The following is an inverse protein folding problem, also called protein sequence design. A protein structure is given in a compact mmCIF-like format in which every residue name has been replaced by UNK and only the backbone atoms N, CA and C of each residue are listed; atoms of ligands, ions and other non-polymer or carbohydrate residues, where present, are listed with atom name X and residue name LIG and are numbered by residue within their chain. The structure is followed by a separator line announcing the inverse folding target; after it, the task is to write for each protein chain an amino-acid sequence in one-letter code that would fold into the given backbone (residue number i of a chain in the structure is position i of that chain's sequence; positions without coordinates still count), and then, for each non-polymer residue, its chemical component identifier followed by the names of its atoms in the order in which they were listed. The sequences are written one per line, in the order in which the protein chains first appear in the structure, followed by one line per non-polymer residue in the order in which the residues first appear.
data_IF_654519091025
#
_entry.id   IF_654519091025
#
_cell.length_a   1.000
_cell.length_b   1.000
_cell.length_c   1.000
_cell.angle_alpha   90.00
_cell.angle_beta   90.00
_cell.angle_gamma   90.00
#
_symmetry.space_group_name_H-M   'P 1'
#
loop_
_entity.id
_entity.type
_entity.pdbx_description
1 polymer ?
#
# COMPACT_ATOMS: atom_id res chain seq x y z
N UNK A 1 12.11 14.56 2.86
CA UNK A 1 10.67 14.89 2.74
C UNK A 1 9.64 15.66 4.00
N UNK A 2 9.74 14.37 4.32
CA UNK A 2 8.59 13.32 5.89
C UNK A 2 8.67 13.85 7.00
N UNK A 3 10.02 14.62 7.66
CA UNK A 3 9.76 14.90 9.41
C UNK A 3 9.55 16.52 9.40
N UNK A 4 8.89 16.91 8.88
CA UNK A 4 7.88 18.17 9.71
C UNK A 4 6.91 17.44 10.41
N UNK A 5 6.51 18.60 11.39
CA UNK A 5 4.93 17.89 12.04
C UNK A 5 3.97 17.83 11.53
N UNK A 6 3.73 18.43 10.92
CA UNK A 6 2.21 18.56 9.73
C UNK A 6 2.54 16.97 9.21
N UNK A 7 3.70 16.77 8.13
CA UNK A 7 3.71 15.74 7.20
C UNK A 7 3.82 14.41 8.15
N UNK A 8 4.69 14.67 9.14
CA UNK A 8 4.75 13.36 10.05
C UNK A 8 3.50 12.75 10.51
N UNK A 9 2.07 14.20 11.12
CA UNK A 9 1.63 13.23 11.80
C UNK A 9 0.44 13.15 10.41
N UNK A 10 0.19 13.40 9.48
CA UNK A 10 -0.52 13.31 8.17
C UNK A 10 -0.35 12.01 8.09
N UNK A 11 1.36 11.51 7.83
CA UNK A 11 1.23 10.22 7.29
C UNK A 11 1.11 9.07 8.46
N UNK A 12 1.30 9.33 9.34
CA UNK A 12 1.51 8.10 10.27
C UNK A 12 0.26 7.99 10.92
N UNK A 13 -0.92 9.21 10.67
CA UNK A 13 -2.43 9.16 10.91
C UNK A 13 -3.43 8.64 9.69
N UNK A 14 -2.87 9.17 8.35
CA UNK A 14 -4.03 8.62 7.16
C UNK A 14 -3.22 7.92 6.05
N UNK A 15 -1.66 8.11 5.53
CA UNK A 15 -1.40 7.01 5.01
C UNK A 15 0.55 6.68 5.68
N UNK A 16 0.35 5.21 6.07
CA UNK A 16 1.42 4.62 6.58
C UNK A 16 2.42 4.26 5.50
N UNK A 17 2.88 5.14 4.50
CA UNK A 17 3.58 4.86 3.26
C UNK A 17 3.43 3.35 2.58
N UNK A 18 2.41 2.20 3.37
CA UNK A 18 2.60 1.39 2.32
C UNK A 18 1.12 0.93 1.28
N UNK A 19 0.60 1.99 0.84
CA UNK A 19 -0.78 1.50 0.06
C UNK A 19 -0.29 2.30 -1.63
N UNK A 20 1.25 2.21 -1.63
CA UNK A 20 1.61 2.92 -3.09
C UNK A 20 1.04 1.81 -4.65
N UNK A 21 0.21 0.76 -4.42
CA UNK A 21 0.16 -0.27 -5.98
C UNK A 21 -1.29 -0.99 -5.06
N UNK A 22 -2.13 -0.44 -5.90
CA UNK A 22 -2.29 0.40 -6.65
C UNK A 22 -2.87 1.63 -6.65
N UNK A 23 -2.59 3.20 -7.75
CA UNK A 23 -3.11 4.27 -7.61
C UNK A 23 -4.86 4.56 -7.61
N UNK A 24 -5.30 4.23 -6.74
CA UNK A 24 -6.82 4.52 -6.48
C UNK A 24 -7.22 5.90 -6.99
N UNK A 25 -6.36 6.74 -6.63
CA UNK A 25 -6.28 8.40 -7.01
C UNK A 25 -7.10 8.64 -8.28
N UNK A 26 -5.92 7.77 -9.43
CA UNK A 26 -6.79 7.47 -10.87
C UNK A 26 -7.41 6.38 -11.23
N UNK A 27 -7.25 5.21 -10.62
CA UNK A 27 -8.41 3.95 -10.83
C UNK A 27 -9.82 4.21 -10.51
N UNK A 28 -10.09 5.18 -9.65
CA UNK A 28 -11.59 5.76 -9.49
C UNK A 28 -11.96 6.69 -10.51
N UNK A 29 -11.33 7.54 -11.11
CA UNK A 29 -12.51 8.60 -11.71
C UNK A 29 -11.94 8.50 -13.21
N UNK A 30 -11.26 7.00 -13.42
CA UNK A 30 -10.90 6.39 -14.65
C UNK A 30 -12.03 5.40 -14.68
N UNK A 31 -12.20 4.54 -13.77
CA UNK A 31 -13.58 3.54 -13.99
C UNK A 31 -14.82 4.34 -14.07
N UNK A 32 -14.59 5.65 -13.90
CA UNK A 32 -16.42 6.38 -14.11
C UNK A 32 -16.01 6.72 -15.22
N UNK A 33 -15.15 7.55 -15.85
CA UNK A 33 -15.01 7.54 -17.50
C UNK A 33 -15.33 6.32 -18.47
N UNK A 34 -14.90 4.81 -18.12
CA UNK A 34 -15.37 3.81 -18.33
C UNK A 34 -16.47 3.10 -18.55
N UNK A 35 -17.31 3.67 -17.78
CA UNK A 35 -18.35 3.65 -17.31
C UNK A 35 -19.66 4.28 -18.16
N UNK A 36 -19.12 5.22 -17.98
CA UNK A 36 -19.86 6.35 -18.91
C UNK A 36 -19.66 6.19 -20.68
N UNK A 37 -18.51 6.20 -20.81
CA UNK A 37 -18.43 5.36 -22.17
C UNK A 37 -19.12 4.35 -22.54
N UNK A 38 -19.27 3.29 -21.89
CA UNK A 38 -19.73 2.13 -21.90
C UNK A 38 -21.22 2.48 -21.83
N UNK A 39 -22.11 3.24 -21.30
CA UNK A 39 -23.12 3.67 -21.12
C UNK A 39 -23.78 4.31 -22.68
N UNK A 40 -23.05 4.86 -23.11
CA UNK A 40 -23.28 5.79 -23.79
C UNK A 40 -23.26 5.40 -25.63
N UNK A 41 -22.31 4.56 -24.85
CA UNK A 41 -22.28 3.05 -26.18
C UNK A 41 -23.66 2.24 -26.09
N UNK A 42 -24.13 1.69 -25.18
CA UNK A 42 -25.48 1.38 -24.77
C UNK A 42 -26.41 1.78 -25.79
N UNK A 43 -26.28 3.10 -24.77
CA UNK A 43 -27.51 3.93 -26.19
C UNK A 43 -27.12 4.39 -27.72
N UNK A 44 -26.28 3.79 -28.08
CA UNK A 44 -25.84 4.08 -29.61
C UNK A 44 -25.56 5.64 -29.76
N UNK A 45 -25.05 6.58 -28.55
CA UNK A 45 -25.11 7.94 -28.09
C UNK A 45 -23.68 8.38 -28.45
N UNK A 46 -23.33 9.59 -29.48
CA UNK A 46 -21.67 9.86 -29.02
C UNK A 46 -21.50 10.91 -27.69
N UNK A 47 -20.60 10.44 -27.24
CA UNK A 47 -20.46 11.12 -25.87
C UNK A 47 -20.59 12.66 -26.45
N UNK A 48 -20.33 13.05 -27.26
CA UNK A 48 -19.94 14.59 -27.84
C UNK A 48 -21.18 14.90 -27.49
N UNK A 49 -22.59 14.15 -27.63
CA UNK A 49 -24.28 14.41 -27.60
C UNK A 49 -24.70 13.87 -26.55
N UNK A 50 -24.26 13.78 -25.44
CA UNK A 50 -24.79 13.08 -24.43
C UNK A 50 -24.70 14.23 -23.29
N UNK A 51 -26.01 14.32 -22.82
CA UNK A 51 -26.61 15.28 -21.77
C UNK A 51 -25.44 15.69 -20.63
N UNK A 52 -24.42 14.62 -20.21
CA UNK A 52 -23.39 14.85 -19.37
C UNK A 52 -22.49 14.83 -19.95
N UNK A 53 -22.08 15.47 -21.11
CA UNK A 53 -21.02 15.57 -21.97
C UNK A 53 -19.94 16.57 -21.36
N UNK A 54 -19.97 17.46 -20.31
CA UNK A 54 -19.63 18.43 -19.32
C UNK A 54 -18.99 17.81 -18.09
N UNK A 55 -19.61 16.85 -17.74
CA UNK A 55 -19.53 15.77 -16.52
C UNK A 55 -18.19 15.02 -16.89
N UNK A 56 -18.44 14.30 -17.75
CA UNK A 56 -16.84 13.61 -18.86
C UNK A 56 -15.76 14.11 -18.82
N UNK A 57 -15.89 15.44 -19.12
CA UNK A 57 -14.68 16.33 -19.62
C UNK A 57 -14.01 16.87 -18.20
N UNK A 58 -15.09 17.27 -17.48
CA UNK A 58 -14.74 17.36 -15.87
C UNK A 58 -13.36 16.38 -15.06
N UNK A 59 -14.60 15.25 -15.73
CA UNK A 59 -13.51 14.04 -15.13
C UNK A 59 -12.22 13.77 -15.83
N UNK A 60 -12.10 13.83 -16.69
CA UNK A 60 -10.93 13.64 -17.56
C UNK A 60 -9.83 15.15 -17.11
N UNK A 61 -10.08 16.24 -17.29
CA UNK A 61 -9.48 17.26 -16.25
C UNK A 61 -8.96 16.84 -14.74
N UNK A 62 -9.80 16.34 -14.46
CA UNK A 62 -9.46 16.02 -12.45
C UNK A 62 -8.74 15.02 -12.80
N UNK A 63 -8.40 13.90 -14.00
CA UNK A 63 -7.78 12.84 -14.05
C UNK A 63 -6.18 13.44 -13.98
N UNK A 64 -5.78 14.92 -14.76
CA UNK A 64 -5.22 15.45 -15.40
C UNK A 64 -4.25 15.44 -14.11
N UNK A 65 -5.27 16.51 -13.60
CA UNK A 65 -4.91 17.28 -12.37
C UNK A 65 -4.13 16.36 -11.30
N UNK A 66 -4.89 15.20 -10.96
CA UNK A 66 -4.49 13.87 -9.84
C UNK A 66 -3.06 13.13 -10.38
N UNK A 67 -2.98 13.08 -11.62
CA UNK A 67 -1.42 12.60 -12.30
C UNK A 67 -0.71 13.69 -11.73
N UNK A 68 -0.74 14.88 -11.68
CA UNK A 68 0.02 16.01 -11.61
C UNK A 68 0.30 15.71 -9.96
N UNK A 69 -0.82 16.15 -9.13
CA UNK A 69 -0.54 16.39 -7.81
C UNK A 69 -0.24 14.75 -6.69
N UNK A 70 -0.34 13.91 -7.49
CA UNK A 70 0.36 12.61 -6.62
C UNK A 70 1.84 12.50 -6.65
N UNK A 71 2.14 12.64 -8.07
CA UNK A 71 3.35 12.55 -8.47
C UNK A 71 4.17 13.99 -7.83
N UNK A 72 3.77 14.89 -7.79
CA UNK A 72 4.10 16.08 -7.18
C UNK A 72 4.57 16.17 -5.97
N UNK A 73 3.26 15.08 -4.94
CA UNK A 73 3.47 15.23 -3.74
C UNK A 73 4.36 13.74 -3.66
N UNK A 74 5.04 13.04 -4.09
CA UNK A 74 5.49 12.23 -4.67
C UNK A 74 4.88 10.40 -3.57
N UNK A 75 3.81 10.67 -3.63
CA UNK A 75 3.19 10.03 -3.32
C UNK A 75 2.25 8.40 -4.22
N UNK A 76 3.00 8.68 -4.99
CA UNK A 76 2.61 7.45 -6.16
C UNK A 76 3.99 7.54 -7.06
N UNK A 77 4.49 6.36 -7.57
CA UNK A 77 5.04 6.31 -8.88
C UNK A 77 4.57 6.19 -10.12
N UNK A 78 4.94 6.41 -11.76
CA UNK A 78 4.08 6.25 -12.58
C UNK A 78 3.90 4.50 -13.05
N UNK A 79 4.88 4.49 -12.00
CA UNK A 79 4.21 2.72 -12.34
C UNK A 79 3.02 2.18 -12.20
N UNK A 80 2.25 3.01 -10.78
CA UNK A 80 1.32 2.54 -9.59
C UNK A 80 0.00 2.64 -10.13
N UNK A 81 0.31 3.66 -11.23
CA UNK A 81 -1.19 4.12 -12.22
C UNK A 81 -1.77 3.08 -13.25
N UNK A 82 -0.65 2.48 -13.26
CA UNK A 82 -1.26 1.45 -14.59
C UNK A 82 -1.88 0.04 -13.69
N UNK A 83 -1.38 -0.86 -12.18
CA UNK A 83 -2.31 -1.63 -12.04
C UNK A 83 -3.81 -0.99 -11.61
N UNK A 84 -3.68 0.11 -11.61
CA UNK A 84 -4.60 1.41 -11.09
C UNK A 84 -5.77 1.14 -12.11
N UNK A 85 -5.23 1.92 -13.44
CA UNK A 85 -6.33 1.63 -14.44
C UNK A 85 -6.63 0.28 -15.31
N UNK A 86 -5.51 -0.84 -14.95
CA UNK A 86 -6.55 -2.11 -14.93
C UNK A 86 -7.48 -2.72 -13.96
N UNK A 87 -7.35 -2.01 -12.33
CA UNK A 87 -8.57 -2.40 -11.70
C UNK A 87 -9.90 -1.53 -11.83
N UNK A 88 -9.67 -0.53 -13.06
CA UNK A 88 -10.67 0.52 -13.05
C UNK A 88 -11.09 -0.12 -14.34
N UNK A 89 -10.61 -1.07 -15.06
CA UNK A 89 -11.19 -1.57 -16.21
C UNK A 89 -12.11 -3.04 -15.74
N UNK A 90 -11.31 -3.59 -15.04
CA UNK A 90 -12.20 -4.76 -14.62
C UNK A 90 -13.22 -4.44 -13.74
N UNK A 91 -13.00 -3.40 -12.74
CA UNK A 91 -14.46 -2.93 -11.83
C UNK A 91 -15.30 -2.42 -12.84
N UNK A 92 -15.31 -1.66 -13.81
CA UNK A 92 -16.33 -0.65 -14.41
C UNK A 92 -16.97 -1.65 -15.57
N UNK A 93 -16.13 -2.44 -15.78
CA UNK A 93 -16.64 -3.51 -17.14
C UNK A 93 -17.59 -4.82 -16.09
N UNK A 94 -17.00 -5.18 -15.45
CA UNK A 94 -17.91 -5.95 -13.90
C UNK A 94 -19.56 -5.12 -13.84
N UNK A 95 -19.19 -4.24 -12.89
CA UNK A 95 -20.41 -3.63 -12.88
C UNK A 95 -21.35 -3.20 -14.00
N UNK A 96 -20.70 -2.69 -14.95
CA UNK A 96 -21.84 -2.63 -16.34
C UNK A 96 -22.56 -3.72 -16.61
N UNK A 97 -21.96 -5.23 -16.42
CA UNK A 97 -22.87 -5.87 -17.09
C UNK A 97 -23.74 -6.69 -15.68
N UNK A 98 -22.97 -6.59 -14.34
CA UNK A 98 -23.90 -7.09 -13.57
C UNK A 98 -24.92 -6.54 -12.94
N UNK A 99 -24.79 -4.60 -12.94
CA UNK A 99 -25.67 -3.91 -11.78
C UNK A 99 -27.29 -3.70 -12.59
N UNK A 100 -27.15 -3.72 -13.78
CA UNK A 100 -28.59 -3.77 -14.99
C UNK A 100 -29.19 -4.74 -14.32
N UNK A 101 -28.35 -5.75 -14.41
CA UNK A 101 -29.69 -7.58 -14.13
C UNK A 101 -30.02 -7.75 -12.90
N UNK A 102 -29.26 -6.88 -11.81
CA UNK A 102 -29.41 -6.87 -10.09
C UNK A 102 -30.48 -5.71 -10.20
N UNK A 103 -30.57 -5.13 -11.24
CA UNK A 103 -31.77 -4.05 -11.18
C UNK A 103 -32.98 -4.13 -11.37
N UNK A 104 -32.92 -5.55 -12.45
CA UNK A 104 -34.37 -6.17 -12.99
C UNK A 104 -35.03 -6.28 -12.00
N UNK A 105 -37.06 -6.43 -12.23
CA UNK A 105 -37.54 -6.09 -11.02
C UNK A 105 -37.51 -7.66 -11.22
N UNK A 106 -37.29 -8.95 -11.90
CA UNK A 106 -37.11 -10.34 -12.04
C UNK A 106 -36.44 -10.72 -11.19
N UNK A 107 -36.54 -10.68 -9.59
CA UNK A 107 -35.26 -11.14 -8.74
C UNK A 107 -35.32 -12.50 -8.65
N UNK A 108 -36.13 -13.02 -9.17
CA UNK A 108 -36.59 -14.76 -8.75
C UNK A 108 -35.27 -15.51 -9.50
N UNK A 109 -34.60 -15.20 -9.93
CA UNK A 109 -33.24 -16.06 -10.66
C UNK A 109 -32.15 -15.49 -10.04
N UNK A 110 -31.52 -16.42 -8.99
CA UNK A 110 -30.28 -16.42 -8.66
C UNK A 110 -29.52 -16.59 -9.68
N UNK A 111 -29.40 -17.80 -10.38
CA UNK A 111 -28.73 -17.43 -11.61
C UNK A 111 -28.10 -16.99 -12.66
N UNK A 112 -28.31 -15.28 -11.89
CA UNK A 112 -27.76 -14.30 -12.61
C UNK A 112 -26.47 -14.12 -12.89
N UNK A 113 -26.14 -14.72 -11.88
CA UNK A 113 -24.35 -14.33 -11.14
C UNK A 113 -23.72 -15.69 -11.90
N UNK A 114 -24.46 -16.63 -12.56
CA UNK A 114 -23.18 -17.83 -13.27
C UNK A 114 -22.39 -17.80 -14.09
N UNK A 115 -21.76 -18.03 -14.28
CA UNK A 115 -20.27 -17.78 -15.18
C UNK A 115 -20.87 -18.83 -16.24
N UNK A 116 -20.39 -18.00 -18.05
CA UNK A 116 -20.73 -18.86 -18.72
C UNK A 116 -19.54 -19.85 -18.48
N UNK A 117 -19.28 -20.57 -19.84
CA UNK A 117 -18.10 -21.47 -19.86
C UNK A 117 -16.50 -21.41 -19.76
N UNK A 118 -16.43 -19.71 -20.90
CA UNK A 118 -15.35 -19.24 -20.51
C UNK A 118 -15.12 -18.51 -19.66
N UNK A 119 -15.72 -17.42 -18.95
CA UNK A 119 -15.73 -16.96 -18.03
C UNK A 119 -15.73 -18.07 -16.50
N UNK A 120 -16.10 -19.03 -16.52
CA UNK A 120 -15.73 -20.26 -15.59
C UNK A 120 -14.23 -20.76 -15.67
N UNK A 121 -13.61 -21.05 -16.96
CA UNK A 121 -12.23 -21.19 -17.12
C UNK A 121 -11.61 -20.41 -16.94
N UNK A 122 -11.77 -18.75 -17.19
CA UNK A 122 -10.98 -17.78 -16.71
C UNK A 122 -11.16 -17.54 -15.47
N UNK A 123 -12.05 -17.65 -14.58
CA UNK A 123 -12.20 -17.70 -13.25
C UNK A 123 -11.57 -19.02 -12.15
N UNK A 124 -11.44 -20.36 -12.75
CA UNK A 124 -11.01 -21.08 -12.34
C UNK A 124 -9.16 -20.85 -12.48
N UNK A 125 -8.98 -20.26 -13.69
CA UNK A 125 -7.20 -19.88 -14.16
C UNK A 125 -6.83 -18.56 -13.31
N UNK A 126 -7.54 -17.95 -12.89
CA UNK A 126 -7.62 -16.96 -12.68
C UNK A 126 -7.39 -17.12 -10.76
N UNK A 127 -8.08 -17.93 -10.30
CA UNK A 127 -8.23 -17.86 -8.79
C UNK A 127 -6.60 -18.88 -8.79
N UNK A 128 -5.97 -19.89 -9.57
CA UNK A 128 -5.02 -20.85 -9.29
C UNK A 128 -4.42 -19.68 -9.79
N UNK A 129 -4.06 -18.79 -10.38
CA UNK A 129 -2.75 -18.18 -10.81
C UNK A 129 -2.55 -17.12 -8.82
N UNK A 130 -3.89 -16.57 -8.86
CA UNK A 130 -4.07 -15.32 -7.85
C UNK A 130 -3.52 -16.09 -6.64
N UNK A 131 -3.96 -17.58 -6.61
CA UNK A 131 -3.44 -18.02 -5.10
C UNK A 131 -2.03 -18.36 -4.92
N UNK A 132 -1.51 -18.85 -6.24
CA UNK A 132 0.26 -19.34 -6.40
C UNK A 132 1.13 -17.96 -6.04
N UNK A 133 0.32 -16.77 -6.58
CA UNK A 133 1.17 -15.51 -6.68
C UNK A 133 0.58 -14.95 -4.73
N UNK A 134 0.17 -15.02 -4.51
CA UNK A 134 -0.85 -14.80 -2.61
C UNK A 134 0.62 -15.56 -1.79
N UNK A 135 0.77 -17.41 -2.40
CA UNK A 135 1.36 -18.40 -1.20
C UNK A 135 3.15 -17.94 -1.24
N UNK A 136 3.01 -18.12 -2.88
CA UNK A 136 4.91 -18.01 -2.97
C UNK A 136 5.62 -16.65 -3.41
N UNK A 137 4.32 -15.63 -3.33
CA UNK A 137 5.09 -14.32 -3.98
C UNK A 137 5.18 -13.42 -2.21
N UNK A 138 3.96 -12.90 -1.86
CA UNK A 138 3.14 -12.16 -1.22
C UNK A 138 3.58 -13.03 0.33
N UNK A 139 3.35 -14.25 0.43
CA UNK A 139 3.76 -15.16 1.68
C UNK A 139 5.01 -15.43 2.16
N UNK A 140 5.15 -16.38 1.10
CA UNK A 140 7.01 -16.80 0.67
C UNK A 140 7.57 -15.87 0.11
N UNK A 141 7.23 -15.02 -0.45
CA UNK A 141 8.36 -14.35 -0.98
C UNK A 141 9.74 -13.83 -0.52
N UNK A 142 10.49 -13.82 -1.46
CA UNK A 142 12.23 -12.99 -1.19
C UNK A 142 11.97 -11.96 -0.45
N UNK A 143 11.38 -11.12 -0.22
CA UNK A 143 11.37 -9.91 1.01
C UNK A 143 10.45 -10.33 2.41
N UNK A 144 10.42 -11.72 2.65
CA UNK A 144 9.70 -12.19 3.95
C UNK A 144 10.99 -12.88 4.43
N UNK A 145 11.93 -13.31 3.58
CA UNK A 145 12.93 -13.69 4.61
C UNK A 145 14.11 -12.92 5.35
N UNK A 146 13.59 -13.52 7.09
CA UNK A 146 14.89 -12.50 8.00
C UNK A 146 15.98 -12.28 8.04
N UNK A 147 16.57 -12.87 7.04
CA UNK A 147 18.30 -12.76 6.84
C UNK A 147 18.32 -11.25 5.59
N UNK A 148 16.96 -10.96 5.59
CA UNK A 148 17.23 -10.00 4.26
C UNK A 148 16.73 -8.61 4.88
N UNK A 149 17.30 -7.32 4.90
CA UNK A 149 17.10 -6.00 5.35
C UNK A 149 15.67 -5.46 4.85
N UNK A 150 14.52 -5.17 5.32
CA UNK A 150 13.57 -4.32 5.00
C UNK A 150 14.05 -2.38 5.37
N UNK A 151 15.02 -1.86 6.18
CA UNK A 151 15.52 -0.64 6.08
C UNK A 151 16.95 -0.63 5.94
N UNK A 152 17.34 0.29 5.22
CA UNK A 152 19.07 0.86 4.90
C UNK A 152 18.93 2.00 5.61
N UNK A 153 20.01 2.24 5.80
CA UNK A 153 20.67 3.11 6.28
C UNK A 153 21.99 4.12 6.29
N UNK A 154 21.62 5.14 5.94
CA UNK A 154 23.08 5.76 5.36
C UNK A 154 23.32 6.90 6.45
N UNK A 155 24.79 7.27 6.42
CA UNK A 155 25.49 7.80 7.77
C UNK A 155 24.59 9.34 8.70
N UNK A 156 23.96 9.96 7.14
CA UNK A 156 23.24 10.99 8.22
C UNK A 156 21.53 10.12 8.05
N UNK A 157 21.16 9.45 7.90
CA UNK A 157 19.76 9.00 7.53
C UNK A 157 19.47 8.69 8.88
N UNK A 158 18.02 9.35 9.46
CA UNK A 158 17.14 8.87 10.14
C UNK A 158 15.84 8.44 9.90
N UNK A 159 15.77 6.78 9.67
CA UNK A 159 14.71 6.18 9.27
C UNK A 159 13.49 6.12 10.40
N UNK A 160 12.58 5.93 10.04
CA UNK A 160 11.25 5.83 10.26
C UNK A 160 10.45 4.54 10.13
N UNK A 161 10.01 3.84 11.42
CA UNK A 161 9.05 3.32 11.13
C UNK A 161 7.80 2.90 11.98
N UNK A 162 6.67 2.63 11.87
CA UNK A 162 5.34 3.29 12.62
C UNK A 162 4.82 1.86 12.86
N UNK A 163 4.42 1.83 14.43
CA UNK A 163 4.21 0.75 15.05
C UNK A 163 2.57 0.99 15.16
N UNK A 164 1.62 0.47 14.65
CA UNK A 164 -0.02 0.57 14.95
C UNK A 164 -0.42 -0.27 15.50
N UNK A 165 -0.94 -0.31 16.94
CA UNK A 165 -1.47 -1.08 18.23
C UNK A 165 -2.92 -0.68 17.71
N UNK A 166 -3.02 -2.00 17.22
CA UNK A 166 -5.22 -1.96 16.73
C UNK A 166 -5.80 -2.88 17.45
N UNK A 167 -5.06 -3.16 19.49
CA UNK A 167 -6.03 -3.69 20.53
C UNK A 167 -5.29 -2.64 21.74
N UNK A 168 -6.48 -2.86 22.71
CA UNK A 168 -6.27 -1.69 23.83
C UNK A 168 -5.91 -3.01 24.47
N UNK A 169 -6.06 -4.46 24.61
CA UNK A 169 -5.41 -5.35 25.79
C UNK A 169 -4.19 -6.10 24.91
N UNK A 170 -4.27 -6.18 23.78
CA UNK A 170 -3.20 -7.29 23.47
C UNK A 170 -2.15 -5.95 22.80
N UNK A 171 -0.71 -6.33 23.63
CA UNK A 171 0.72 -5.82 23.06
C UNK A 171 0.97 -5.87 21.45
N UNK A 172 1.82 -4.85 20.88
CA UNK A 172 2.35 -5.63 19.31
C UNK A 172 3.84 -5.23 19.99
N UNK A 173 3.96 -7.02 19.65
CA UNK A 173 5.76 -7.17 20.09
C UNK A 173 6.33 -7.30 19.00
N UNK A 174 7.42 -6.15 18.76
CA UNK A 174 8.35 -5.90 17.65
C UNK A 174 9.58 -6.65 18.58
N UNK A 175 10.59 -7.56 16.98
CA UNK A 175 12.13 -7.67 16.89
C UNK A 175 12.25 -6.71 16.22
N UNK A 176 13.51 -6.28 16.30
CA UNK A 176 14.67 -5.57 15.16
C UNK A 176 15.97 -6.39 15.32
N UNK A 177 16.30 -6.70 14.05
CA UNK A 177 17.78 -7.60 13.92
C UNK A 177 18.68 -7.21 12.88
N UNK A 178 19.85 -6.23 13.50
CA UNK A 178 20.67 -5.73 12.82
C UNK A 178 21.44 -6.84 11.93
N UNK A 179 21.06 -6.86 10.58
CA UNK A 179 21.72 -8.01 9.76
C UNK A 179 22.90 -7.67 8.43
N UNK A 180 22.83 -6.07 8.84
CA UNK A 180 24.44 -5.32 8.29
C UNK A 180 25.52 -5.77 8.90
N UNK A 181 26.43 -5.33 8.62
CA UNK A 181 28.23 -5.18 9.09
C UNK A 181 28.48 -4.09 10.40
N UNK A 182 27.54 -2.80 10.21
CA UNK A 182 27.51 -1.83 11.16
C UNK A 182 26.67 -1.77 12.56
N UNK A 183 27.06 -1.07 13.46
CA UNK A 183 26.32 -0.61 14.53
C UNK A 183 25.38 0.39 14.09
N UNK A 184 23.91 0.11 15.05
CA UNK A 184 23.09 1.03 14.85
C UNK A 184 21.96 1.29 16.24
N UNK A 185 21.63 1.94 16.31
CA UNK A 185 20.87 3.09 17.22
C UNK A 185 19.08 3.04 16.84
N UNK A 186 18.64 2.28 17.88
CA UNK A 186 16.62 2.66 17.59
C UNK A 186 16.53 3.48 19.07
N UNK A 187 15.35 4.05 18.70
CA UNK A 187 14.67 4.85 19.98
C UNK A 187 12.90 4.40 19.27
N UNK A 188 12.46 4.11 20.43
CA UNK A 188 10.61 3.44 20.56
C UNK A 188 10.62 4.89 21.61
N UNK A 189 9.45 5.78 20.63
CA UNK A 189 9.08 6.85 21.09
C UNK A 189 7.64 6.57 20.70
N UNK A 190 6.65 7.60 21.39
CA UNK A 190 5.43 7.98 20.73
C UNK A 190 5.74 8.93 19.89
N UNK A 191 4.83 8.70 18.70
CA UNK A 191 4.35 9.67 17.90
C UNK A 191 4.23 11.30 17.77
N UNK A 192 3.66 11.67 18.95
CA UNK A 192 3.27 12.61 19.59
C UNK A 192 4.30 13.29 20.34
N UNK A 193 4.82 12.83 20.96
CA UNK A 193 6.66 13.12 21.18
C UNK A 193 7.15 13.64 20.32
N UNK A 194 7.44 12.65 19.75
CA UNK A 194 8.37 12.46 18.46
C UNK A 194 8.04 14.11 16.79
N UNK A 195 6.75 14.31 16.74
CA UNK A 195 6.23 15.15 16.05
C UNK A 195 6.69 16.86 16.76
N UNK A 196 6.72 16.59 17.85
CA UNK A 196 7.54 18.41 18.42
C UNK A 196 9.02 18.56 18.14
N UNK A 197 9.35 17.29 17.97
CA UNK A 197 11.41 17.31 18.51
C UNK A 197 11.62 17.35 16.28
N UNK A 198 10.36 17.14 15.29
CA UNK A 198 10.84 17.09 14.00
C UNK A 198 10.21 17.81 12.62
N UNK A 199 11.51 18.87 12.98
CA UNK A 199 11.24 20.12 11.48
C UNK A 199 12.00 20.10 10.49
N UNK A 200 11.51 20.52 9.00
CA UNK A 200 12.09 20.44 8.21
C UNK A 200 13.01 19.20 7.28
N UNK A 201 12.23 18.06 7.93
CA UNK A 201 13.23 16.52 7.60
C UNK A 201 14.31 15.94 8.42
N UNK A 202 14.28 16.93 9.57
CA UNK A 202 15.30 16.19 10.99
C UNK A 202 14.63 16.04 11.75
N UNK A 203 14.94 14.79 12.68
CA UNK A 203 14.68 14.74 13.95
C UNK A 203 16.07 15.30 15.03
N UNK A 204 15.56 16.11 16.03
CA UNK A 204 16.62 16.46 17.00
C UNK A 204 16.88 15.13 17.66
N UNK A 205 17.62 14.09 17.42
CA UNK A 205 17.85 13.08 17.65
C UNK A 205 18.17 13.46 19.74
N UNK A 206 19.24 14.30 20.11
CA UNK A 206 19.48 14.64 21.80
C UNK A 206 18.27 14.52 22.49
N UNK A 207 17.30 15.66 21.84
CA UNK A 207 16.56 16.14 22.79
C UNK A 207 15.03 14.75 22.96
N UNK A 208 15.40 13.79 21.50
CA UNK A 208 14.65 12.97 21.32
C UNK A 208 14.83 11.37 22.38
N UNK A 209 16.31 11.05 22.37
CA UNK A 209 16.98 10.47 22.83
C UNK A 209 16.87 9.77 24.38
N UNK A 210 16.64 11.15 25.62
CA UNK A 210 15.91 11.30 26.92
C UNK A 210 14.99 10.98 27.19
N UNK A 211 13.94 11.16 26.13
CA UNK A 211 12.60 10.87 25.89
C UNK A 211 11.73 9.38 25.49
N UNK A 212 12.32 8.75 24.80
CA UNK A 212 12.07 7.51 24.34
C UNK A 212 13.09 6.61 25.14
N UNK A 213 12.84 5.27 24.66
CA UNK A 213 13.86 3.96 24.90
C UNK A 213 14.58 3.94 23.61
N UNK A 214 16.12 3.92 24.33
CA UNK A 214 17.26 3.93 23.32
C UNK A 214 17.73 2.59 23.11
N UNK A 215 17.94 2.04 22.09
CA UNK A 215 18.70 0.47 21.69
C UNK A 215 19.62 0.82 20.89
N UNK A 216 20.81 -0.32 21.46
CA UNK A 216 22.32 0.11 20.58
C UNK A 216 22.76 -1.38 20.26
N UNK A 217 22.56 -1.74 18.88
CA UNK A 217 22.69 -3.04 18.09
C UNK A 217 23.67 -3.49 17.74
N UNK A 218 24.67 -4.17 17.71
CA UNK A 218 25.90 -4.32 17.39
C UNK A 218 25.73 -5.27 16.19
N UNK A 219 26.57 -5.63 15.06
CA UNK A 219 25.81 -6.36 13.77
C UNK A 219 25.56 -8.33 14.62
N UNK A 220 24.65 -8.18 13.74
CA UNK A 220 24.13 -9.27 14.20
C UNK A 220 23.31 -9.68 15.20
N UNK A 221 22.89 -8.43 16.42
CA UNK A 221 22.28 -8.55 17.65
C UNK A 221 20.99 -8.73 17.15
N UNK A 222 19.95 -9.12 18.48
CA UNK A 222 19.00 -8.29 17.97
C UNK A 222 18.11 -7.90 19.26
N UNK A 223 17.04 -7.37 19.35
CA UNK A 223 16.33 -6.82 20.70
C UNK A 223 14.96 -6.93 19.89
N UNK A 224 14.13 -7.51 21.48
CA UNK A 224 13.17 -7.37 21.42
C UNK A 224 12.59 -6.70 22.23
N UNK A 225 10.99 -6.04 22.32
CA UNK A 225 9.78 -4.73 22.95
C UNK A 225 8.33 -5.24 22.40
N UNK A 226 7.80 -4.67 23.76
CA UNK A 226 6.54 -5.22 23.02
C UNK A 226 5.90 -3.39 23.55
N UNK A 227 4.70 -3.13 22.79
CA UNK A 227 4.18 -2.02 22.60
C UNK A 227 2.65 -1.91 22.81
N UNK A 228 2.24 -1.38 24.08
CA UNK A 228 1.14 -1.07 24.41
C UNK A 228 0.34 0.21 24.38
N UNK A 229 -0.99 0.18 23.87
CA UNK A 229 -1.33 1.78 23.82
C UNK A 229 -2.75 2.38 24.96
N UNK A 230 -2.73 3.23 25.45
CA UNK A 230 -4.14 3.49 26.04
C UNK A 230 -5.45 4.11 25.16
N UNK A 231 -4.75 4.18 23.96
CA UNK A 231 -6.25 4.68 22.91
C UNK A 231 -5.76 4.60 21.61
N UNK A 232 -6.86 4.57 20.81
CA UNK A 232 -6.89 3.93 19.54
C UNK A 232 -6.22 4.93 18.78
N UNK A 233 -5.80 6.16 19.34
CA UNK A 233 -5.65 7.31 18.22
C UNK A 233 -3.40 7.47 18.90
N UNK A 234 -3.84 6.31 19.76
CA UNK A 234 -1.98 6.68 20.14
C UNK A 234 -0.98 5.49 19.06
N UNK A 235 -0.10 6.11 18.84
CA UNK A 235 0.70 5.49 17.86
C UNK A 235 2.27 6.10 18.39
N UNK A 236 2.71 4.47 18.08
CA UNK A 236 4.70 4.95 18.44
C UNK A 236 5.33 4.55 16.76
N UNK A 237 6.27 4.96 16.70
CA UNK A 237 7.65 5.43 16.03
C UNK A 237 8.97 4.55 16.37
N UNK A 238 9.63 4.02 15.74
CA UNK A 238 10.67 3.38 16.08
C UNK A 238 11.77 3.97 14.88
N UNK A 239 12.73 5.58 15.88
CA UNK A 239 13.59 6.00 14.60
C UNK A 239 14.77 4.91 14.43
N UNK A 240 15.47 5.31 13.75
CA UNK A 240 16.76 4.07 13.25
C UNK A 240 17.93 5.04 12.64
N UNK A 241 18.66 4.59 13.54
CA UNK A 241 20.19 5.60 12.82
C UNK A 241 21.28 4.58 12.70
N UNK A 242 22.36 5.19 11.91
CA UNK A 242 24.16 4.26 12.30
C UNK A 242 24.32 4.95 13.49
N UNK A 243 25.29 4.30 14.32
CA UNK A 243 25.74 4.69 15.35
C UNK A 243 27.05 5.48 15.19
N UNK A 244 27.08 6.42 14.52
CA UNK A 244 28.52 6.78 14.30
C UNK A 244 29.40 6.79 15.34
N UNK A 245 30.85 6.17 14.27
CA UNK A 245 32.13 6.03 15.56
C UNK A 245 32.76 8.14 15.77
N UNK A 246 33.33 7.56 16.82
CA UNK A 246 34.00 8.68 16.93
C UNK A 246 34.62 9.67 16.09
N UNK A 247 34.46 10.97 15.73
CA UNK A 247 35.08 11.61 14.49
C UNK A 247 36.12 10.79 13.78
N UNK A 248 36.40 11.27 12.24
CA UNK A 248 37.39 10.26 11.28
C UNK A 248 38.37 11.09 11.58
N UNK A 249 39.75 10.33 12.11
CA UNK A 249 41.38 11.23 12.08
C UNK A 249 41.26 11.51 10.87
N UNK A 250 41.26 10.61 10.03
CA UNK A 250 41.89 10.12 8.50
C UNK A 250 40.74 10.50 7.21
N UNK A 251 41.07 10.88 6.24
CA UNK A 251 40.31 11.49 4.93
C UNK A 251 40.18 9.94 4.18
N UNK A 252 40.18 9.03 4.32
CA UNK A 252 40.37 7.22 3.93
C UNK A 252 39.15 7.01 4.25
N UNK A 253 39.30 6.89 5.81
CA UNK A 253 37.62 6.54 7.16
C UNK A 253 37.13 7.29 6.48
N UNK A 254 36.98 8.74 6.46
CA UNK A 254 35.39 9.80 6.26
C UNK A 254 34.98 9.01 4.90
N UNK A 255 35.61 8.22 4.04
CA UNK A 255 35.12 8.00 2.69
C UNK A 255 34.60 6.25 2.84
N UNK A 256 35.23 5.76 3.23
CA UNK A 256 34.58 4.37 3.93
C UNK A 256 33.44 4.46 4.66
N UNK A 257 33.74 6.04 5.46
CA UNK A 257 32.39 5.75 6.40
C UNK A 257 30.90 6.64 5.77
N UNK A 258 31.17 7.11 4.71
CA UNK A 258 30.12 7.77 3.89
C UNK A 258 29.47 6.71 2.81
N UNK A 259 30.17 5.49 3.04
CA UNK A 259 29.81 4.34 2.13
C UNK A 259 29.31 3.39 2.89
N UNK A 260 29.33 3.60 3.92
CA UNK A 260 28.99 2.63 5.35
C UNK A 260 27.09 2.52 5.61
N UNK A 261 26.40 1.56 5.10
CA UNK A 261 25.39 0.95 5.18
C UNK A 261 24.98 0.41 6.16
N UNK A 262 23.89 0.97 7.10
CA UNK A 262 23.34 0.00 8.27
C UNK A 262 22.15 -0.51 7.31
N UNK A 263 22.19 -1.98 7.90
CA UNK A 263 20.99 -2.87 7.24
C UNK A 263 19.92 -3.61 8.31
N UNK A 264 19.05 -3.16 8.81
CA UNK A 264 17.98 -3.70 9.88
C UNK A 264 16.98 -4.27 9.23
N UNK A 265 16.49 -5.17 10.05
CA UNK A 265 15.24 -6.29 9.58
C UNK A 265 14.55 -5.81 11.16
N UNK A 266 13.46 -5.01 10.72
CA UNK A 266 12.31 -5.22 12.11
C UNK A 266 10.78 -5.85 11.56
N UNK A 267 10.14 -6.77 12.56
CA UNK A 267 9.40 -7.66 12.51
C UNK A 267 8.47 -7.22 13.93
N UNK A 268 7.04 -6.60 12.71
CA UNK A 268 6.02 -6.76 13.81
C UNK A 268 4.79 -8.04 13.93
N UNK A 269 5.11 -8.15 15.37
CA UNK A 269 3.86 -9.40 15.45
C UNK A 269 3.22 -9.07 16.15
N UNK A 270 1.74 -9.14 15.43
CA UNK A 270 0.13 -8.67 15.56
C UNK A 270 -0.31 -9.65 16.51
N UNK A 271 -1.36 -9.19 17.28
CA UNK A 271 -2.29 -10.97 17.99
C UNK A 271 -2.75 -11.52 17.19
N UNK A 272 -3.28 -10.84 15.66
CA UNK A 272 -4.30 -11.68 15.17
C UNK A 272 -2.96 -12.66 13.53
N UNK A 273 -2.22 -12.72 14.03
CA UNK A 273 -1.20 -13.58 12.66
C UNK A 273 -1.74 -14.73 12.02
N UNK A 274 -2.75 -14.64 12.52
CA UNK A 274 -3.17 -16.50 12.24
C UNK A 274 -4.53 -15.58 11.38
N UNK A 275 -4.61 -14.36 10.73
CA UNK A 275 -5.68 -13.84 9.88
C UNK A 275 -4.95 -14.19 8.35
N UNK A 276 -4.14 -14.69 7.67
CA UNK A 276 -3.95 -14.86 6.62
C UNK A 276 -4.72 -15.68 6.10
N UNK A 277 -5.26 -16.68 6.47
CA UNK A 277 -6.60 -17.35 5.69
C UNK A 277 -7.86 -16.80 5.66
N UNK A 278 -8.00 -16.26 6.63
CA UNK A 278 -9.21 -15.14 6.24
C UNK A 278 -8.91 -14.39 5.80
N UNK A 279 -7.73 -13.35 5.62
CA UNK A 279 -7.66 -12.43 4.03
C UNK A 279 -7.33 -13.17 2.88
N UNK A 280 -6.87 -14.64 2.72
CA UNK A 280 -6.87 -15.23 1.38
C UNK A 280 -8.77 -15.80 1.03
N UNK A 281 -9.94 -16.59 2.04
CA UNK A 281 -10.98 -16.25 1.70
C UNK A 281 -11.80 -15.31 1.13
N UNK A 282 -10.97 -14.28 1.98
CA UNK A 282 -12.12 -12.90 1.53
C UNK A 282 -11.73 -11.95 -0.02
N UNK A 283 -10.46 -12.63 0.00
CA UNK A 283 -9.79 -12.24 -1.83
C UNK A 283 -10.52 -12.94 -3.05
N UNK A 284 -11.44 -14.06 -2.57
CA UNK A 284 -11.61 -15.46 -3.50
C UNK A 284 -13.04 -14.32 -4.40
N UNK A 285 -13.99 -13.54 -3.76
CA UNK A 285 -15.01 -12.83 -4.21
C UNK A 285 -14.34 -11.71 -5.54
N UNK A 286 -12.28 -11.29 -5.44
CA UNK A 286 -11.66 -10.76 -6.44
C UNK A 286 -11.19 -10.87 -7.15
N UNK A 287 -11.29 -12.54 -7.12
CA UNK A 287 -11.06 -13.33 -8.28
C UNK A 287 -11.85 -14.02 -8.93
N UNK A 288 -12.90 -14.00 -8.69
CA UNK A 288 -14.26 -14.17 -9.26
C UNK A 288 -14.63 -13.27 -10.42
N UNK A 289 -14.32 -12.18 -10.00
CA UNK A 289 -14.75 -11.26 -10.49
C UNK A 289 -13.80 -10.26 -11.45
N UNK A 290 -12.43 -10.64 -11.42
CA UNK A 290 -11.46 -10.62 -12.02
C UNK A 290 -11.31 -12.03 -13.59
N UNK A 291 -11.66 -13.04 -12.65
CA UNK A 291 -11.82 -14.22 -14.22
C UNK A 291 -13.39 -13.71 -14.92
N UNK A 292 -14.25 -13.33 -14.48
CA UNK A 292 -15.35 -13.47 -15.16
C UNK A 292 -15.29 -11.90 -16.04
N UNK A 293 -14.40 -11.21 -15.85
CA UNK A 293 -14.50 -9.97 -16.87
C UNK A 293 -13.82 -10.60 -18.27
N UNK A 294 -12.35 -11.00 -17.79
CA UNK A 294 -11.03 -11.82 -18.51
C UNK A 294 -12.40 -12.96 -19.40
N UNK A 295 -13.16 -13.57 -18.53
CA UNK A 295 -13.66 -14.30 -19.44
C UNK A 295 -14.84 -13.95 -20.25
N UNK A 296 -14.93 -12.76 -20.32
CA UNK A 296 -16.55 -11.88 -21.17
C UNK A 296 -15.82 -11.78 -22.89
N UNK A 297 -16.60 -12.58 -23.78
CA UNK A 297 -16.81 -11.95 -25.13
C UNK A 297 -16.23 -10.74 -25.55
N UNK A 298 -15.70 -11.03 -26.85
CA UNK A 298 -15.58 -9.33 -27.49
C UNK A 298 -17.18 -8.94 -27.41
N UNK A 299 -18.64 -8.96 -27.82
CA UNK A 299 -19.77 -8.96 -27.75
C UNK A 299 -19.83 -8.16 -26.50
N UNK A 300 -19.35 -9.15 -25.38
CA UNK A 300 -20.18 -8.23 -24.03
C UNK A 300 -19.31 -6.93 -23.78
N UNK A 301 -17.67 -6.86 -24.04
CA UNK A 301 -17.07 -6.08 -23.86
C UNK A 301 -16.73 -5.46 -25.03
N UNK A 302 -18.04 -4.92 -26.05
CA UNK A 302 -18.00 -4.14 -27.10
C UNK A 302 -19.57 -3.24 -26.39
N UNK A 303 -20.29 -4.13 -25.87
CA UNK A 303 -21.63 -3.72 -25.61
C UNK A 303 -22.64 -3.67 -26.63
N UNK A 304 -22.21 -4.36 -27.33
CA UNK A 304 -23.27 -4.78 -28.51
C UNK A 304 -24.30 -5.60 -28.40
N UNK A 305 -25.78 -4.97 -28.48
CA UNK A 305 -26.99 -5.67 -28.47
C UNK A 305 -27.17 -6.41 -28.95
N UNK A 306 -27.06 -8.09 -28.48
CA UNK A 306 -27.23 -9.60 -29.72
C UNK A 306 -28.91 -9.30 -29.62
N UNK A 307 -29.39 -8.67 -30.91
CA UNK A 307 -30.76 -9.04 -31.92
C UNK A 307 -31.28 -10.29 -31.28
#
# INVERSE_FOLDING_TARGET
MYHDSFTLSFFTANDPMDNAIPSLHIGLPVGLLIINRLHCRELGVKVKEWRHREFDIFIIVNILIYIFSIQYLGIHWIVDIIPGIGLAFITSYFVHQIQPKLRSENFSKINFILPNKKQLYSIVGVSFISTFLIFFIVIDGPGTSDDEPNYRLGLEDVNLETIEVHSLSNPVNVEVINVGEESVQLLLIKTSIAEKHAEKGIFDWEALSSKGELFSLSPKENTSFSVTTESIYDSYIILSKLKNPDSCSEFSDCEIMKNSVGEIRIITHYFDDELIWSAYIVSLPSFYIVGYVLGMSDKEIMSIKTS
#
